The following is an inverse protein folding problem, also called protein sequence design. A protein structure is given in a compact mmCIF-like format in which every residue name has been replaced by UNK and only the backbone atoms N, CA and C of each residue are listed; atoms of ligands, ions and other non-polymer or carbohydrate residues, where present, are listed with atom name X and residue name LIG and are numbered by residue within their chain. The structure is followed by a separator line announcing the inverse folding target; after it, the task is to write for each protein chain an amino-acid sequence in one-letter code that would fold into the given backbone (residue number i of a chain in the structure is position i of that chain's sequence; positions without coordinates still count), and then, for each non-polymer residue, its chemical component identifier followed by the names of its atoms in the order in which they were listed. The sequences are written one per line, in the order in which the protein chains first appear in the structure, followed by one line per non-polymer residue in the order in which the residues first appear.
data_IF_253573147987
#
_entry.id   IF_253573147987
#
_cell.length_a   1.000
_cell.length_b   1.000
_cell.length_c   1.000
_cell.angle_alpha   90.00
_cell.angle_beta   90.00
_cell.angle_gamma   90.00
#
_symmetry.space_group_name_H-M   'P 1'
#
loop_
_entity.id
_entity.type
_entity.pdbx_description
1 polymer ?
#
# COMPACT_ATOMS: atom_id res chain seq x y z
N UNK A 1 20.30 11.83 -16.74
CA UNK A 1 19.02 11.49 -16.98
C UNK A 1 18.38 11.26 -15.56
N UNK A 2 18.74 10.10 -14.50
CA UNK A 2 17.54 10.06 -13.03
C UNK A 2 17.43 11.99 -12.35
N UNK A 3 18.40 12.27 -12.68
CA UNK A 3 18.81 13.17 -11.82
C UNK A 3 17.66 14.64 -12.24
N UNK A 4 17.35 14.50 -12.89
CA UNK A 4 16.46 15.33 -13.87
C UNK A 4 14.84 15.04 -13.03
N UNK A 5 14.96 14.57 -12.87
CA UNK A 5 13.46 13.85 -12.08
C UNK A 5 13.47 14.04 -11.01
N UNK A 6 14.86 13.81 -10.21
CA UNK A 6 14.75 14.66 -8.38
C UNK A 6 14.75 15.90 -8.59
N UNK A 7 15.54 16.86 -9.48
CA UNK A 7 15.17 18.22 -9.85
C UNK A 7 13.82 18.73 -10.03
N UNK A 8 13.37 17.85 -11.01
CA UNK A 8 11.70 18.20 -11.18
C UNK A 8 10.62 17.97 -10.19
N UNK A 9 10.90 17.18 -9.05
CA UNK A 9 10.44 16.71 -7.95
C UNK A 9 10.27 18.09 -7.26
N UNK A 10 10.89 18.73 -7.11
CA UNK A 10 10.88 19.91 -5.73
C UNK A 10 10.73 21.22 -6.38
N UNK A 11 11.37 21.31 -7.60
CA UNK A 11 11.37 23.04 -8.56
C UNK A 11 10.47 22.48 -10.14
N UNK A 12 9.01 22.11 -9.52
CA UNK A 12 7.97 21.40 -10.54
C UNK A 12 7.74 22.92 -11.69
N UNK A 13 7.80 22.81 -12.40
CA UNK A 13 7.17 23.45 -14.06
C UNK A 13 6.19 22.80 -14.89
N UNK A 14 4.99 23.84 -14.59
CA UNK A 14 3.56 23.44 -15.49
C UNK A 14 3.77 22.30 -16.91
N UNK A 15 5.09 22.38 -17.46
CA UNK A 15 5.33 21.14 -18.66
C UNK A 15 6.51 21.40 -18.55
N UNK A 16 7.13 19.75 -18.75
CA UNK A 16 8.36 19.29 -18.57
C UNK A 16 9.38 19.72 -19.54
N UNK A 17 9.24 20.56 -20.53
CA UNK A 17 10.18 21.14 -21.34
C UNK A 17 10.71 22.29 -21.11
N UNK A 18 9.36 22.86 -20.04
CA UNK A 18 10.35 24.50 -20.07
C UNK A 18 11.68 24.32 -18.96
N UNK A 19 11.91 23.33 -18.91
CA UNK A 19 13.49 23.42 -17.64
C UNK A 19 14.59 23.93 -18.60
N UNK A 20 14.24 23.89 -20.30
CA UNK A 20 15.41 24.08 -21.62
C UNK A 20 15.37 25.12 -22.31
N UNK A 21 14.35 25.63 -22.21
CA UNK A 21 14.51 26.90 -23.09
C UNK A 21 15.04 28.33 -22.07
N UNK A 22 15.78 28.82 -22.60
CA UNK A 22 16.40 30.59 -21.81
C UNK A 22 15.57 31.35 -22.05
N UNK A 23 14.41 31.10 -21.15
CA UNK A 23 13.29 31.81 -20.77
C UNK A 23 13.73 32.20 -19.77
N UNK A 24 13.30 33.69 -18.51
CA UNK A 24 13.72 34.05 -17.58
C UNK A 24 13.24 33.59 -16.57
N UNK A 25 12.21 33.32 -16.62
CA UNK A 25 10.98 32.61 -15.69
C UNK A 25 11.21 31.10 -15.29
N UNK A 26 11.42 30.21 -16.29
CA UNK A 26 11.54 28.94 -16.34
C UNK A 26 12.94 28.05 -16.58
N UNK A 27 14.12 28.50 -16.95
CA UNK A 27 15.59 28.08 -17.62
C UNK A 27 15.97 27.50 -16.52
N UNK A 28 16.52 26.07 -16.70
CA UNK A 28 17.06 25.37 -15.50
C UNK A 28 18.55 25.17 -15.51
N UNK A 29 19.48 25.90 -15.33
CA UNK A 29 20.80 25.51 -15.44
C UNK A 29 21.15 24.39 -15.24
N UNK A 30 21.09 23.85 -13.93
CA UNK A 30 21.52 22.53 -13.61
C UNK A 30 20.88 21.37 -14.40
N UNK A 31 19.70 21.23 -15.06
CA UNK A 31 18.67 20.67 -15.98
C UNK A 31 19.15 20.56 -17.54
N UNK A 32 18.78 21.64 -18.10
CA UNK A 32 19.88 22.06 -19.80
C UNK A 32 21.11 21.66 -19.53
N UNK A 33 22.10 22.05 -18.42
CA UNK A 33 23.59 21.54 -18.70
C UNK A 33 23.76 19.91 -18.32
N UNK A 34 23.14 19.20 -17.51
CA UNK A 34 22.84 17.67 -17.59
C UNK A 34 22.56 17.04 -18.39
N UNK A 35 21.17 17.13 -19.55
CA UNK A 35 21.07 16.80 -20.57
C UNK A 35 20.17 17.38 -21.36
N UNK A 36 20.78 17.36 -22.73
CA UNK A 36 19.59 17.84 -24.04
C UNK A 36 18.60 17.55 -23.84
N UNK A 37 17.87 18.41 -23.93
CA UNK A 37 15.97 18.09 -24.54
C UNK A 37 15.35 16.47 -24.98
N UNK A 38 16.32 16.89 -26.30
CA UNK A 38 16.06 16.11 -27.51
C UNK A 38 17.17 14.73 -26.67
N UNK A 39 17.63 14.76 -26.19
CA UNK A 39 18.60 13.49 -25.88
C UNK A 39 18.05 12.84 -24.46
N UNK A 40 16.96 13.45 -23.29
CA UNK A 40 15.99 13.31 -22.38
C UNK A 40 15.09 12.94 -23.14
N UNK A 41 14.27 13.32 -23.86
CA UNK A 41 13.12 12.65 -24.73
C UNK A 41 13.48 11.62 -25.45
N UNK A 42 14.31 11.10 -26.04
CA UNK A 42 15.01 9.77 -26.83
C UNK A 42 14.98 9.17 -25.72
N UNK A 43 15.71 8.81 -24.56
CA UNK A 43 16.21 8.47 -23.40
C UNK A 43 14.64 7.71 -23.05
N UNK A 44 13.69 8.82 -22.29
CA UNK A 44 12.68 8.65 -22.03
C UNK A 44 11.39 7.25 -23.02
N UNK A 45 11.66 7.66 -24.45
CA UNK A 45 11.22 6.90 -25.29
C UNK A 45 11.48 5.63 -25.21
N UNK A 46 13.15 5.19 -25.10
CA UNK A 46 13.64 4.04 -25.10
C UNK A 46 13.85 3.25 -24.11
N UNK A 47 13.70 3.76 -22.67
CA UNK A 47 14.38 3.56 -21.73
C UNK A 47 13.64 1.84 -21.22
N UNK A 48 14.63 1.18 -21.24
CA UNK A 48 14.38 -0.24 -21.05
C UNK A 48 15.73 -0.73 -20.63
N UNK A 49 15.28 -1.37 -19.04
CA UNK A 49 16.23 -2.20 -18.23
C UNK A 49 16.32 -3.79 -18.34
N UNK A 50 15.83 -4.48 -19.80
CA UNK A 50 16.37 -5.69 -20.13
C UNK A 50 15.79 -5.41 -21.51
N UNK A 51 16.70 -6.07 -22.31
CA UNK A 51 16.28 -6.41 -24.01
C UNK A 51 15.15 -7.46 -24.10
N UNK A 52 15.67 -8.80 -23.56
CA UNK A 52 14.64 -10.03 -23.47
C UNK A 52 13.61 -9.52 -22.43
N UNK A 53 12.19 -9.71 -22.94
CA UNK A 53 10.93 -9.35 -22.18
C UNK A 53 10.71 -10.37 -22.36
N UNK A 54 10.16 -11.41 -20.92
CA UNK A 54 9.27 -12.09 -21.16
C UNK A 54 7.42 -11.19 -21.37
N UNK A 55 6.68 -11.61 -21.71
CA UNK A 55 5.58 -11.31 -22.79
C UNK A 55 4.58 -11.27 -21.49
N UNK A 56 4.84 -12.60 -21.17
CA UNK A 56 3.22 -12.99 -20.11
C UNK A 56 3.21 -11.99 -18.97
N UNK A 57 4.41 -11.07 -18.57
CA UNK A 57 4.08 -10.39 -17.10
C UNK A 57 4.43 -9.00 -17.87
N UNK A 58 3.68 -8.24 -18.01
CA UNK A 58 3.39 -6.48 -18.08
C UNK A 58 3.94 -5.50 -17.69
N UNK A 59 4.42 -6.33 -16.75
CA UNK A 59 5.92 -5.19 -16.10
C UNK A 59 7.22 -5.19 -16.53
N UNK A 60 7.48 -6.68 -17.12
CA UNK A 60 8.32 -7.42 -17.40
C UNK A 60 9.78 -6.26 -17.40
N UNK A 61 9.70 -4.84 -18.70
CA UNK A 61 10.60 -3.60 -18.90
C UNK A 61 10.92 -3.39 -17.32
N UNK A 62 9.98 -3.45 -16.31
CA UNK A 62 10.46 -2.29 -14.66
C UNK A 62 11.25 -3.52 -14.04
N UNK A 63 11.18 -4.80 -14.64
CA UNK A 63 11.29 -5.85 -13.16
C UNK A 63 12.77 -6.12 -13.00
N UNK A 64 13.93 -5.46 -13.97
CA UNK A 64 15.29 -5.50 -13.69
C UNK A 64 15.53 -4.11 -12.49
N UNK A 65 14.68 -3.67 -12.61
CA UNK A 65 15.34 -1.84 -12.15
C UNK A 65 14.22 -2.22 -10.68
N UNK A 66 12.77 -2.55 -9.93
CA UNK A 66 12.23 -2.85 -9.51
C UNK A 66 13.17 -3.56 -8.21
N UNK A 67 13.39 -4.87 -9.33
CA UNK A 67 14.31 -6.17 -8.24
C UNK A 67 16.12 -5.20 -7.81
N UNK A 68 16.47 -4.61 -8.58
CA UNK A 68 17.79 -3.38 -7.73
C UNK A 68 17.54 -2.53 -7.12
N UNK A 69 16.44 -1.69 -7.63
CA UNK A 69 16.28 -1.15 -6.39
C UNK A 69 15.23 -1.71 -5.07
N UNK A 70 14.98 -2.76 -4.84
CA UNK A 70 14.35 -3.56 -3.74
C UNK A 70 15.77 -4.33 -3.07
N UNK A 71 16.75 -4.42 -3.93
CA UNK A 71 17.93 -5.17 -3.28
C UNK A 71 18.30 -4.08 -2.49
N UNK A 72 18.83 -2.85 -2.63
CA UNK A 72 18.91 -1.44 -2.53
C UNK A 72 18.28 -1.14 -1.15
N UNK A 73 17.04 -1.01 -1.19
CA UNK A 73 16.14 -0.82 -0.12
C UNK A 73 16.01 -2.00 1.31
N UNK A 74 16.51 -3.03 0.93
CA UNK A 74 16.66 -4.00 1.79
C UNK A 74 18.31 -3.89 2.39
N UNK A 75 19.06 -3.49 1.63
CA UNK A 75 20.63 -3.34 1.94
C UNK A 75 20.98 -2.37 2.80
N UNK A 76 19.87 -1.71 2.81
CA UNK A 76 20.05 -0.22 3.65
C UNK A 76 18.99 -0.11 4.51
N UNK A 77 18.10 -1.51 4.57
CA UNK A 77 16.91 -1.16 6.16
C UNK A 77 17.36 -1.48 7.12
N UNK A 78 16.91 -0.85 7.97
CA UNK A 78 17.45 -1.09 9.57
C UNK A 78 16.38 -2.00 10.28
N UNK A 79 16.24 -3.08 10.60
CA UNK A 79 15.20 -4.44 11.16
C UNK A 79 14.42 -3.28 12.00
N UNK A 80 12.67 -3.53 11.81
CA UNK A 80 11.55 -3.09 12.50
C UNK A 80 11.02 -4.14 13.15
N UNK A 81 10.55 -3.79 14.31
CA UNK A 81 9.55 -5.14 15.12
C UNK A 81 8.19 -4.76 13.63
N UNK A 82 7.99 -4.51 13.44
CA UNK A 82 6.58 -3.86 12.76
C UNK A 82 6.84 -3.69 11.53
N UNK A 83 6.18 -4.24 10.22
CA UNK A 83 5.78 -3.55 8.88
C UNK A 83 4.41 -3.42 8.21
N UNK A 84 4.58 -2.47 7.96
CA UNK A 84 3.18 -2.42 7.27
C UNK A 84 3.48 -2.73 5.82
N UNK A 85 1.71 -3.42 5.23
CA UNK A 85 1.47 -3.72 3.77
C UNK A 85 0.31 -2.89 3.76
N UNK A 86 0.51 -2.02 2.38
CA UNK A 86 -0.52 -1.26 2.08
C UNK A 86 -0.46 -0.76 0.73
N UNK A 87 -1.36 -0.38 -0.24
CA UNK A 87 -1.03 -0.27 -1.56
C UNK A 87 -0.93 0.99 -1.79
N UNK A 88 -0.55 1.65 -2.73
CA UNK A 88 -0.10 3.39 -3.20
C UNK A 88 -0.47 2.94 -5.03
N UNK A 89 -1.17 4.25 -5.08
CA UNK A 89 -1.32 4.64 -6.43
C UNK A 89 -0.35 5.67 -7.30
N UNK A 90 0.17 5.46 -8.15
CA UNK A 90 1.01 6.09 -9.61
C UNK A 90 0.25 7.01 -10.37
N UNK A 91 -0.32 7.69 -10.40
CA UNK A 91 -0.53 8.68 -11.36
C UNK A 91 -0.95 8.42 -12.48
N UNK A 92 -1.81 8.23 -13.79
CA UNK A 92 -1.35 7.47 -15.06
C UNK A 92 -2.73 7.95 -15.89
N UNK A 93 -2.61 8.26 -16.95
CA UNK A 93 -4.16 8.62 -17.84
C UNK A 93 -3.88 8.42 -19.13
N UNK A 94 -2.71 7.75 -19.32
CA UNK A 94 -2.78 6.90 -20.75
C UNK A 94 -3.09 5.76 -21.29
N UNK A 95 -3.42 5.15 -22.35
CA UNK A 95 -4.38 3.94 -21.84
C UNK A 95 -3.29 2.50 -22.11
N UNK A 96 -3.30 1.90 -21.01
CA UNK A 96 -2.38 0.82 -21.11
C UNK A 96 -3.39 -0.11 -20.14
N UNK A 97 -3.05 -1.73 -20.28
CA UNK A 97 -3.93 -2.56 -19.65
C UNK A 97 -4.24 -2.57 -18.33
N UNK A 98 -2.70 -2.39 -17.51
CA UNK A 98 -2.88 -2.37 -15.87
C UNK A 98 -3.09 -1.48 -15.47
N UNK A 99 -3.69 -0.26 -15.79
CA UNK A 99 -4.54 0.98 -15.29
C UNK A 99 -5.79 0.48 -14.55
N UNK A 100 -5.84 0.78 -13.08
CA UNK A 100 -7.07 1.02 -12.45
C UNK A 100 -7.53 2.11 -12.44
N UNK A 101 -8.80 2.02 -11.77
CA UNK A 101 -10.19 3.36 -11.83
C UNK A 101 -10.29 2.50 -10.63
N UNK A 102 -10.02 3.90 -9.23
CA UNK A 102 -10.27 3.50 -8.38
C UNK A 102 -11.01 4.62 -7.42
N UNK A 103 -12.66 4.73 -7.34
CA UNK A 103 -13.57 5.39 -6.77
C UNK A 103 -13.29 5.86 -5.65
N UNK A 104 -13.71 7.02 -4.96
CA UNK A 104 -12.89 7.35 -3.91
C UNK A 104 -11.51 7.47 -3.04
N UNK A 105 -10.36 6.95 -4.05
CA UNK A 105 -9.29 7.36 -4.06
C UNK A 105 -8.96 8.66 -4.69
N UNK A 106 -7.69 10.12 -3.82
CA UNK A 106 -7.80 11.31 -4.57
C UNK A 106 -6.87 11.07 -6.14
N UNK A 107 -6.59 9.66 -6.10
CA UNK A 107 -5.58 9.67 -7.29
C UNK A 107 -6.37 8.10 -7.69
N UNK A 108 -7.29 8.57 -9.07
CA UNK A 108 -8.75 8.15 -9.25
C UNK A 108 -8.36 6.56 -10.68
N UNK A 109 -7.44 7.47 -11.59
CA UNK A 109 -6.33 6.74 -12.60
C UNK A 109 -4.87 6.44 -12.24
N UNK A 110 -4.10 5.54 -12.41
CA UNK A 110 -3.56 4.87 -12.14
C UNK A 110 -2.96 3.56 -12.44
N UNK A 111 -1.58 3.72 -11.62
CA UNK A 111 -0.88 2.18 -11.29
C UNK A 111 -1.02 1.81 -9.99
N UNK A 112 -1.86 0.72 -9.70
CA UNK A 112 -1.79 0.39 -8.12
C UNK A 112 -0.83 -0.52 -7.97
N UNK A 113 0.08 -0.52 -6.64
CA UNK A 113 1.24 -0.55 -6.41
C UNK A 113 1.07 -1.30 -4.94
N UNK A 114 1.79 -2.36 -4.44
CA UNK A 114 1.67 -2.76 -2.98
C UNK A 114 2.79 -2.46 -2.14
N UNK A 115 3.01 -1.85 -1.63
CA UNK A 115 4.16 -1.61 -0.73
C UNK A 115 4.05 -2.42 0.62
N UNK A 116 5.16 -2.41 1.09
CA UNK A 116 5.55 -2.73 2.00
C UNK A 116 6.94 -1.34 2.65
N UNK A 117 6.34 -1.27 3.83
CA UNK A 117 6.73 0.19 4.61
C UNK A 117 7.31 -0.50 6.24
N UNK A 118 8.12 0.52 6.68
CA UNK A 118 8.22 0.00 8.19
C UNK A 118 7.32 1.14 8.79
N UNK A 119 7.84 1.28 9.82
CA UNK A 119 6.97 2.58 10.84
C UNK A 119 7.72 3.83 10.64
N UNK A 120 8.86 3.92 10.04
CA UNK A 120 9.21 5.10 9.48
C UNK A 120 8.59 5.43 8.56
N UNK A 121 8.57 4.76 7.94
CA UNK A 121 7.45 5.38 6.30
C UNK A 121 8.50 5.08 5.43
N UNK A 122 9.88 4.30 5.71
CA UNK A 122 10.95 3.57 4.75
C UNK A 122 10.18 2.89 3.84
N UNK A 123 10.56 2.57 2.73
CA UNK A 123 10.03 1.58 1.41
C UNK A 123 10.98 0.35 1.43
N UNK A 124 10.25 -0.61 1.85
CA UNK A 124 10.80 -1.88 1.69
C UNK A 124 10.72 -2.54 0.61
N UNK A 125 9.88 -2.83 -0.08
CA UNK A 125 9.47 -3.80 -1.41
C UNK A 125 8.32 -2.80 -1.45
N UNK A 126 8.17 -3.08 -3.17
CA UNK A 126 7.51 -2.67 -3.77
C UNK A 126 6.66 -3.68 -5.15
N UNK A 127 5.59 -3.91 -5.41
CA UNK A 127 5.19 -4.89 -6.64
C UNK A 127 3.98 -4.08 -7.58
N UNK A 128 4.27 -3.68 -8.30
CA UNK A 128 2.85 -3.48 -9.26
C UNK A 128 1.65 -5.10 -9.38
N UNK A 129 0.51 -3.99 -8.55
CA UNK A 129 -0.02 -5.08 -8.43
C UNK A 129 -1.15 -5.49 -9.94
N UNK A 130 -0.70 -6.67 -9.87
CA UNK A 130 -1.48 -8.09 -11.15
C UNK A 130 -2.64 -8.62 -10.71
N UNK A 131 -3.35 -8.87 -11.02
CA UNK A 131 -4.55 -9.69 -10.99
C UNK A 131 -4.45 -10.96 -10.48
N UNK A 132 -3.50 -11.44 -10.31
CA UNK A 132 -2.78 -12.94 -10.65
C UNK A 132 -2.31 -13.43 -9.17
N UNK A 133 -2.16 -12.45 -8.57
CA UNK A 133 -1.02 -12.68 -7.41
C UNK A 133 -1.95 -12.63 -6.30
N UNK A 134 -2.46 -13.83 -5.68
CA UNK A 134 -3.16 -14.16 -4.41
C UNK A 134 -2.19 -13.94 -3.50
N UNK A 135 -0.92 -13.97 -3.13
CA UNK A 135 0.31 -15.38 -2.77
C UNK A 135 1.04 -14.58 -1.64
N UNK A 136 0.29 -13.38 -0.95
CA UNK A 136 1.18 -12.71 -0.06
C UNK A 136 0.88 -13.56 1.51
N UNK A 137 0.15 -13.25 1.82
CA UNK A 137 -0.69 -13.57 3.15
C UNK A 137 -0.02 -15.14 3.63
N UNK A 138 0.17 -16.40 2.36
CA UNK A 138 0.31 -17.50 2.71
C UNK A 138 1.89 -17.55 3.06
N UNK A 139 2.71 -16.75 2.31
CA UNK A 139 3.78 -17.23 2.10
C UNK A 139 4.72 -16.68 3.63
N UNK A 140 3.76 -15.10 4.21
CA UNK A 140 4.98 -14.55 5.35
C UNK A 140 4.19 -15.44 6.47
N UNK A 141 3.57 -16.66 6.76
CA UNK A 141 3.36 -17.56 7.90
C UNK A 141 4.99 -18.82 7.10
N UNK A 142 4.71 -18.95 6.55
CA UNK A 142 5.82 -20.11 6.13
C UNK A 142 7.51 -19.52 6.56
N UNK A 143 7.40 -18.42 6.05
CA UNK A 143 8.83 -17.60 7.19
C UNK A 143 8.88 -17.27 8.92
N UNK A 144 7.63 -17.72 9.14
CA UNK A 144 7.75 -17.25 10.75
C UNK A 144 7.56 -16.05 11.04
N UNK A 145 6.63 -15.14 9.56
CA UNK A 145 6.26 -13.99 10.02
C UNK A 145 4.85 -14.05 10.65
N UNK A 146 4.62 -13.02 11.67
CA UNK A 146 3.02 -12.45 11.91
C UNK A 146 2.53 -12.00 11.51
N UNK A 147 1.14 -12.12 11.11
CA UNK A 147 0.16 -11.29 10.43
C UNK A 147 -0.99 -10.39 10.95
N UNK A 148 -1.50 -9.62 11.23
CA UNK A 148 -2.49 -8.38 12.36
C UNK A 148 -3.13 -7.45 10.81
N UNK A 149 -4.22 -7.57 10.79
CA UNK A 149 -4.72 -6.93 9.55
C UNK A 149 -6.70 -7.24 9.87
N UNK A 150 -7.35 -5.93 9.77
CA UNK A 150 -9.11 -5.89 9.36
C UNK A 150 -9.05 -6.66 8.37
N UNK A 151 -10.43 -7.46 8.78
CA UNK A 151 -11.26 -8.78 8.06
C UNK A 151 -12.36 -8.12 7.93
N UNK A 152 -12.74 -8.27 6.34
CA UNK A 152 -14.30 -8.08 5.99
C UNK A 152 -15.14 -9.02 6.67
N UNK A 153 -16.36 -8.75 7.52
CA UNK A 153 -17.25 -9.94 7.89
C UNK A 153 -17.72 -10.79 7.06
N UNK A 154 -17.66 -10.24 5.79
CA UNK A 154 -18.59 -10.92 4.43
C UNK A 154 -17.55 -11.79 3.76
N UNK A 155 -16.57 -12.21 4.37
CA UNK A 155 -14.98 -12.79 3.85
C UNK A 155 -14.64 -13.90 5.08
N UNK A 156 -15.64 -13.78 6.27
CA UNK A 156 -15.90 -15.18 7.44
C UNK A 156 -16.69 -16.42 6.80
N UNK A 157 -16.18 -17.71 6.70
CA UNK A 157 -17.20 -18.62 7.03
C UNK A 157 -18.18 -18.74 7.73
N UNK A 158 -19.07 -19.11 7.57
CA UNK A 158 -20.08 -19.45 8.55
C UNK A 158 -19.64 -20.52 9.59
N UNK A 159 -18.88 -21.18 9.40
CA UNK A 159 -18.26 -22.38 10.45
C UNK A 159 -17.68 -21.71 11.79
N UNK A 160 -17.25 -20.59 11.84
CA UNK A 160 -16.72 -19.87 12.87
C UNK A 160 -17.36 -19.39 13.68
N UNK A 161 -17.02 -19.67 14.99
CA UNK A 161 -18.29 -19.13 16.50
C UNK A 161 -18.05 -18.02 16.58
N UNK A 162 -18.46 -17.15 15.91
CA UNK A 162 -18.11 -15.38 16.07
C UNK A 162 -19.90 -15.18 16.34
N UNK A 163 -20.26 -14.34 16.76
CA UNK A 163 -21.37 -13.75 16.61
C UNK A 163 -21.79 -12.87 15.89
N UNK A 164 -22.54 -13.05 15.20
CA UNK A 164 -22.86 -12.57 13.72
C UNK A 164 -22.86 -11.03 14.29
N UNK A 165 -22.63 -9.77 13.26
CA UNK A 165 -22.69 -8.41 13.20
C UNK A 165 -24.06 -7.79 13.68
N UNK A 166 -25.17 -8.19 13.38
CA UNK A 166 -26.74 -8.31 14.07
C UNK A 166 -26.77 -8.53 15.29
N UNK A 167 -25.60 -9.29 15.76
CA UNK A 167 -25.80 -9.74 17.71
C UNK A 167 -25.04 -8.18 18.32
N UNK A 168 -24.31 -7.84 17.45
CA UNK A 168 -23.71 -6.22 18.04
C UNK A 168 -24.56 -4.54 17.63
N UNK A 169 -25.20 -5.06 16.19
CA UNK A 169 -26.08 -4.19 15.98
C UNK A 169 -27.71 -3.90 16.82
N UNK A 170 -27.82 -5.67 17.23
CA UNK A 170 -28.94 -5.46 18.54
C UNK A 170 -29.09 -4.99 19.68
N UNK A 171 -26.90 -4.88 20.18
CA UNK A 171 -27.20 -3.94 21.04
C UNK A 171 -26.56 -2.53 20.97
N UNK A 172 -27.60 -2.03 20.28
CA UNK A 172 -27.78 -0.31 20.19
C UNK A 172 -27.73 0.62 21.88
N UNK A 173 -28.48 -0.39 22.67
CA UNK A 173 -27.98 0.31 23.88
C UNK A 173 -26.77 0.49 24.98
N UNK A 174 -25.64 -0.91 24.36
CA UNK A 174 -24.35 -0.78 24.76
C UNK A 174 -23.69 0.07 24.28
N UNK A 175 -22.79 0.98 25.51
CA UNK A 175 -22.07 2.23 25.16
C UNK A 175 -21.03 1.22 24.41
N UNK A 176 -19.74 2.05 23.71
CA UNK A 176 -18.68 1.89 22.95
C UNK A 176 -17.88 1.06 23.95
N UNK A 177 -17.40 -0.20 23.12
CA UNK A 177 -16.15 -0.90 23.80
C UNK A 177 -16.42 -2.51 24.00
N UNK A 178 -17.78 -2.82 23.86
CA UNK A 178 -18.19 -4.64 24.04
C UNK A 178 -16.92 -5.23 22.98
N UNK A 179 -16.67 -6.04 23.53
CA UNK A 179 -15.72 -7.03 22.60
C UNK A 179 -15.71 -8.43 22.76
N UNK A 180 -15.67 -9.53 21.65
CA UNK A 180 -15.88 -11.00 21.61
C UNK A 180 -14.45 -10.93 20.81
N UNK A 181 -13.75 -11.78 21.49
CA UNK A 181 -12.56 -12.52 20.59
C UNK A 181 -12.93 -13.66 20.49
N UNK A 182 -12.96 -14.55 19.24
CA UNK A 182 -12.95 -15.89 18.93
C UNK A 182 -12.07 -16.34 18.64
N UNK A 183 -11.22 -17.43 19.04
CA UNK A 183 -9.97 -18.30 18.34
C UNK A 183 -10.70 -18.93 17.27
N UNK A 184 -10.80 -18.55 15.95
CA UNK A 184 -11.48 -19.67 14.89
C UNK A 184 -10.45 -20.13 14.51
N UNK A 185 -10.00 -21.44 14.99
CA UNK A 185 -9.96 -22.03 14.51
C UNK A 185 -9.65 -22.32 12.92
N UNK A 186 -9.29 -21.41 11.83
CA UNK A 186 -9.14 -21.67 10.31
C UNK A 186 -8.05 -22.72 10.32
N UNK A 187 -8.72 -23.89 9.77
CA UNK A 187 -8.22 -25.19 9.36
C UNK A 187 -6.82 -25.26 9.20
N UNK A 188 -5.95 -25.48 10.75
CA UNK A 188 -4.35 -26.10 11.19
C UNK A 188 -3.59 -24.75 10.77
N UNK A 189 -4.36 -23.20 10.95
CA UNK A 189 -3.70 -22.20 10.96
C UNK A 189 -3.13 -20.97 12.14
N UNK A 190 -4.26 -21.63 13.10
CA UNK A 190 -3.92 -20.58 14.64
C UNK A 190 -4.50 -19.58 14.45
N UNK A 191 -5.14 -18.56 13.68
CA UNK A 191 -5.59 -17.35 13.13
C UNK A 191 -6.40 -16.90 14.29
N UNK A 192 -6.41 -15.88 15.59
CA UNK A 192 -6.79 -15.59 16.17
C UNK A 192 -8.47 -14.40 15.53
N UNK A 193 -9.86 -14.24 15.77
CA UNK A 193 -10.43 -13.40 15.19
C UNK A 193 -10.72 -12.56 16.53
N UNK A 194 -11.00 -11.61 16.64
CA UNK A 194 -11.68 -10.40 17.45
C UNK A 194 -12.38 -9.39 16.61
N UNK A 195 -13.61 -9.22 17.31
CA UNK A 195 -14.56 -8.36 17.23
C UNK A 195 -14.75 -7.67 18.18
N UNK A 196 -15.13 -6.46 17.58
CA UNK A 196 -15.62 -5.24 18.84
C UNK A 196 -16.35 -4.38 18.34
N UNK A 197 -16.98 -3.50 19.51
CA UNK A 197 -18.10 -2.47 18.68
C UNK A 197 -17.33 -1.44 19.09
N UNK A 198 -17.00 -0.69 18.06
CA UNK A 198 -16.36 0.93 17.75
C UNK A 198 -17.74 1.80 17.15
N UNK A 199 -17.66 2.76 16.35
CA UNK A 199 -18.83 3.06 15.82
C UNK A 199 -19.55 2.29 15.04
N UNK A 200 -18.77 1.55 14.13
CA UNK A 200 -19.36 0.60 13.82
C UNK A 200 -19.17 -0.96 14.39
N UNK A 201 -19.25 -2.38 14.20
CA UNK A 201 -18.89 -3.38 14.21
C UNK A 201 -17.32 -3.80 13.34
N UNK A 202 -16.12 -3.76 14.12
CA UNK A 202 -14.97 -3.93 13.38
C UNK A 202 -14.65 -5.44 13.95
N UNK A 203 -14.44 -5.99 12.73
CA UNK A 203 -13.30 -7.41 12.62
C UNK A 203 -11.66 -7.43 12.32
N UNK A 204 -11.18 -8.07 13.37
CA UNK A 204 -9.51 -8.14 12.91
C UNK A 204 -9.47 -9.32 13.52
N UNK A 205 -8.38 -10.04 12.12
CA UNK A 205 -7.70 -11.39 12.09
C UNK A 205 -6.39 -11.14 12.98
N UNK A 206 -5.58 -11.91 13.54
CA UNK A 206 -4.47 -11.99 13.79
C UNK A 206 -3.80 -13.12 14.30
N UNK A 207 -2.33 -13.29 13.85
CA UNK A 207 -1.76 -14.95 14.56
C UNK A 207 -0.93 -14.56 15.87
N UNK A 208 -0.87 -13.88 16.37
CA UNK A 208 -0.42 -13.46 17.95
C UNK A 208 -1.27 -12.74 19.08
N UNK A 209 -2.35 -11.53 18.20
CA UNK A 209 -2.76 -10.92 18.85
C UNK A 209 -4.22 -11.35 19.36
N UNK A 210 -4.40 -11.81 20.58
CA UNK A 210 -5.97 -11.70 21.40
C UNK A 210 -6.37 -10.54 21.76
N UNK A 211 -7.65 -10.60 22.60
CA UNK A 211 -8.16 -9.59 23.57
C UNK A 211 -7.42 -8.53 23.89
N UNK A 212 -6.83 -9.93 24.96
CA UNK A 212 -5.91 -9.17 25.78
C UNK A 212 -3.70 -8.92 25.32
N UNK A 213 -3.99 -7.54 25.87
CA UNK A 213 -4.01 -6.61 27.38
C UNK A 213 -5.48 -5.86 26.99
N UNK A 214 -6.36 -5.55 27.92
CA UNK A 214 -7.56 -4.59 27.10
C UNK A 214 -7.02 -3.71 27.48
N UNK A 215 -6.57 -2.01 26.96
CA UNK A 215 -6.56 -0.99 27.44
C UNK A 215 -7.40 0.45 27.15
N UNK A 216 -7.88 1.35 27.90
CA UNK A 216 -8.74 2.26 27.94
C UNK A 216 -8.21 3.56 27.18
N UNK A 217 -8.67 3.93 26.10
CA UNK A 217 -8.00 5.18 25.23
C UNK A 217 -9.09 6.07 24.85
N UNK A 218 -8.91 7.07 24.74
CA UNK A 218 -9.65 8.21 24.37
C UNK A 218 -10.12 8.46 23.03
N UNK A 219 -11.35 8.77 22.77
CA UNK A 219 -11.52 8.88 21.35
C UNK A 219 -12.63 9.92 21.12
N UNK A 220 -12.57 10.03 20.19
CA UNK A 220 -14.06 11.26 19.36
C UNK A 220 -14.66 9.89 19.02
N UNK A 221 -16.09 10.87 19.62
CA UNK A 221 -17.24 10.01 19.49
C UNK A 221 -18.01 11.02 18.59
N UNK A 222 -18.54 10.37 17.42
CA UNK A 222 -19.23 11.51 16.74
C UNK A 222 -20.79 11.47 17.15
N UNK A 223 -21.25 10.78 17.66
CA UNK A 223 -22.82 10.59 18.10
C UNK A 223 -22.95 11.39 19.52
N UNK A 224 -21.98 11.99 20.47
CA UNK A 224 -21.90 12.41 21.59
C UNK A 224 -21.40 13.90 21.07
N UNK A 225 -20.27 14.45 19.83
CA UNK A 225 -19.56 15.10 19.70
C UNK A 225 -18.67 15.49 20.66
N UNK A 226 -17.94 14.50 21.03
CA UNK A 226 -16.66 15.00 22.22
C UNK A 226 -15.78 13.79 22.22
N UNK A 227 -15.00 14.04 23.49
CA UNK A 227 -13.94 12.72 23.38
C UNK A 227 -14.71 11.81 24.63
N UNK A 228 -14.78 11.06 24.23
CA UNK A 228 -14.93 9.34 25.27
C UNK A 228 -13.73 8.77 25.56
#
# INVERSE_FOLDING_TARGET
FLAIFIVSEYNQLPRRYMYWPHTSDTFNEAVSNANGRDQFDAIMLHFNAEDDINKSDKFAKLRPFISHLQKKFMEHFVPAPSISHDEAMVEYFGKYSCKQSIRNKPIRFGYKIWCQNSSSGYLIAFDPYLLWKLLLLNQHKTLGYSGTGTLRANRLNASYPISSMRCFDKKKEEERGPSETVTGVLESNGIKITRWKDNTVVTMGSTDYEKNPVSKVKRWSKEKSKHI
#
